data_IF_028139834354
#
_entry.id   IF_028139834354
#
_cell.length_a   1.000
_cell.length_b   1.000
_cell.length_c   1.000
_cell.angle_alpha   90.00
_cell.angle_beta   90.00
_cell.angle_gamma   90.00
#
_symmetry.space_group_name_H-M   'P 1'
#
loop_
_entity.id
_entity.type
_entity.pdbx_description
1 polymer ?
#
# COMPACT_ATOMS: atom_id res chain seq x y z
N UNK A 1 -22.72 -39.55 38.85
CA UNK A 1 -22.47 -38.50 37.72
C UNK A 1 -22.18 -37.43 37.45
N UNK A 2 -20.65 -37.05 37.38
CA UNK A 2 -19.72 -36.49 36.45
C UNK A 2 -20.59 -35.51 35.60
N UNK A 3 -20.03 -34.58 36.16
CA UNK A 3 -20.21 -33.00 35.65
C UNK A 3 -18.80 -32.18 35.96
N UNK A 4 -17.80 -32.68 35.10
CA UNK A 4 -16.57 -31.69 35.10
C UNK A 4 -16.21 -32.22 33.05
N UNK A 5 -15.79 -30.83 32.59
CA UNK A 5 -15.69 -30.70 31.42
C UNK A 5 -16.57 -30.07 30.65
N UNK A 6 -16.53 -28.39 30.15
CA UNK A 6 -17.35 -28.13 29.20
C UNK A 6 -16.49 -26.83 29.29
N UNK A 7 -15.07 -26.31 29.77
CA UNK A 7 -14.29 -24.63 29.58
C UNK A 7 -13.00 -25.11 28.88
N UNK A 8 -12.24 -26.11 27.84
CA UNK A 8 -11.54 -25.42 27.08
C UNK A 8 -11.41 -25.74 25.40
N UNK A 9 -12.49 -25.35 24.97
CA UNK A 9 -12.38 -24.84 23.38
C UNK A 9 -12.93 -23.82 23.03
N UNK A 10 -12.15 -22.55 23.26
CA UNK A 10 -12.40 -21.18 22.78
C UNK A 10 -10.69 -19.86 22.19
N UNK A 11 -10.14 -20.80 22.84
CA UNK A 11 -8.95 -19.56 22.82
C UNK A 11 -8.21 -19.82 21.39
N UNK A 12 -8.45 -20.91 20.67
CA UNK A 12 -7.17 -21.42 19.99
C UNK A 12 -7.85 -20.72 18.12
N UNK A 13 -8.86 -20.16 17.96
CA UNK A 13 -10.04 -19.42 17.13
C UNK A 13 -9.25 -18.13 16.36
N UNK A 14 -8.32 -17.81 17.52
CA UNK A 14 -7.90 -16.21 17.74
C UNK A 14 -6.93 -15.63 16.77
N UNK A 15 -5.74 -16.89 16.18
CA UNK A 15 -4.56 -16.98 15.87
C UNK A 15 -4.86 -17.27 14.50
N UNK A 16 -5.26 -17.45 13.83
CA UNK A 16 -5.81 -17.46 12.06
C UNK A 16 -5.81 -16.17 11.35
N UNK A 17 -6.77 -14.97 12.29
CA UNK A 17 -7.10 -13.96 11.43
C UNK A 17 -6.00 -12.80 11.04
N UNK A 18 -4.64 -13.22 11.97
CA UNK A 18 -4.24 -12.26 11.89
C UNK A 18 -2.41 -12.21 10.95
N UNK A 19 -2.40 -13.35 10.12
CA UNK A 19 -1.50 -13.21 8.87
C UNK A 19 -2.80 -12.72 7.73
N UNK A 20 -3.72 -12.31 7.36
CA UNK A 20 -4.03 -11.55 6.40
C UNK A 20 -4.11 -10.16 6.57
N UNK A 21 -3.80 -9.41 7.87
CA UNK A 21 -3.74 -8.36 7.75
C UNK A 21 -2.29 -7.83 7.14
N UNK A 22 -1.34 -8.35 7.50
CA UNK A 22 0.04 -7.96 7.03
C UNK A 22 0.29 -7.51 5.43
N UNK A 23 -0.59 -8.75 4.84
CA UNK A 23 0.33 -8.97 3.37
C UNK A 23 -0.85 -7.72 2.70
N UNK A 24 -1.98 -7.51 4.16
CA UNK A 24 -3.27 -6.13 3.34
C UNK A 24 -2.75 -4.66 3.81
N UNK A 25 -1.27 -4.86 4.59
CA UNK A 25 -0.70 -3.35 5.13
C UNK A 25 0.19 -2.68 3.79
N UNK A 26 0.51 -3.54 3.36
CA UNK A 26 1.44 -2.86 2.01
C UNK A 26 1.46 -2.50 0.61
N UNK A 27 -0.61 -2.25 0.65
CA UNK A 27 -0.84 -1.56 -0.08
C UNK A 27 -0.77 -0.20 -0.04
N UNK A 28 -0.15 0.80 -1.27
CA UNK A 28 -0.17 2.45 -1.03
C UNK A 28 -1.73 2.85 -0.82
N UNK A 29 -1.31 3.84 0.04
CA UNK A 29 -2.75 4.53 1.05
C UNK A 29 -3.06 3.88 2.09
N UNK A 30 -2.65 2.43 2.32
CA UNK A 30 -3.22 1.84 3.50
C UNK A 30 -1.98 2.05 4.45
N UNK A 31 -2.96 2.40 6.12
CA UNK A 31 -1.24 2.10 7.73
C UNK A 31 -0.39 2.77 7.01
N UNK A 32 0.74 2.96 8.19
CA UNK A 32 1.73 4.03 8.40
C UNK A 32 2.68 2.94 7.31
N UNK A 33 3.07 3.87 6.55
CA UNK A 33 3.92 3.56 5.47
C UNK A 33 4.26 4.71 4.78
N UNK A 34 5.85 4.31 4.20
CA UNK A 34 6.29 4.94 2.95
C UNK A 34 6.49 4.26 1.79
N UNK A 35 6.35 5.09 0.33
CA UNK A 35 6.52 4.40 -0.39
C UNK A 35 7.50 5.15 -1.21
N UNK A 36 8.87 4.48 -1.88
CA UNK A 36 9.86 5.45 -2.70
C UNK A 36 9.78 5.09 -4.22
N UNK A 37 9.86 5.78 -4.94
CA UNK A 37 9.96 6.19 -6.37
C UNK A 37 11.38 6.15 -7.01
N UNK A 38 11.69 5.43 -7.92
CA UNK A 38 12.73 5.40 -8.79
C UNK A 38 12.97 4.49 -10.25
N UNK A 39 13.79 4.54 -10.61
CA UNK A 39 13.94 4.63 -12.18
C UNK A 39 12.99 5.10 -12.78
N UNK A 40 12.50 6.50 -12.95
CA UNK A 40 11.26 7.48 -13.18
C UNK A 40 11.98 7.64 -14.76
N UNK A 41 10.78 7.44 -15.75
CA UNK A 41 11.13 7.67 -16.95
C UNK A 41 9.31 7.84 -17.72
N UNK A 42 9.03 8.13 -18.81
CA UNK A 42 7.98 8.71 -19.70
C UNK A 42 7.49 6.75 -19.83
N UNK A 43 6.22 6.77 -19.93
CA UNK A 43 5.54 5.81 -20.08
C UNK A 43 6.11 4.89 -21.44
N UNK A 44 6.46 5.90 -22.65
CA UNK A 44 7.31 5.67 -23.66
C UNK A 44 8.06 4.96 -23.74
N UNK A 45 8.84 4.91 -22.27
CA UNK A 45 10.25 4.65 -21.89
C UNK A 45 11.63 5.72 -22.57
N UNK A 46 11.07 7.03 -23.13
CA UNK A 46 11.98 7.99 -23.11
C UNK A 46 12.13 8.82 -21.46
N UNK A 47 13.23 8.97 -21.57
CA UNK A 47 13.86 10.15 -20.25
C UNK A 47 12.81 10.87 -19.39
N UNK A 48 12.94 10.98 -18.43
CA UNK A 48 11.88 12.02 -17.64
C UNK A 48 12.08 13.06 -17.98
N UNK A 49 10.89 14.39 -18.86
CA UNK A 49 10.83 15.61 -19.02
C UNK A 49 10.67 16.23 -17.71
N UNK A 50 10.90 15.83 -16.44
CA UNK A 50 10.84 16.46 -15.27
C UNK A 50 9.48 16.57 -14.42
N UNK A 51 8.28 15.61 -15.37
CA UNK A 51 6.99 15.61 -15.14
C UNK A 51 6.88 14.34 -13.77
N UNK A 52 7.48 13.62 -14.09
CA UNK A 52 7.55 12.24 -12.93
C UNK A 52 8.11 12.57 -12.05
N UNK A 53 9.48 12.99 -12.40
CA UNK A 53 10.62 13.64 -10.53
C UNK A 53 9.25 14.33 -10.16
N UNK A 54 8.65 15.79 -10.55
CA UNK A 54 7.73 16.48 -9.71
C UNK A 54 6.68 15.85 -9.12
N UNK A 55 6.12 14.30 -9.61
CA UNK A 55 4.85 13.55 -8.80
C UNK A 55 5.73 12.46 -8.03
N UNK A 56 6.68 12.03 -8.26
CA UNK A 56 7.05 11.58 -7.38
C UNK A 56 8.76 10.82 -6.80
N UNK A 57 9.52 12.18 -7.01
CA UNK A 57 10.95 12.08 -6.36
C UNK A 57 10.92 12.15 -4.83
N UNK A 58 9.52 12.76 -4.16
CA UNK A 58 10.02 12.76 -2.74
C UNK A 58 8.98 11.62 -1.78
N UNK A 59 8.75 10.74 -2.80
CA UNK A 59 8.12 8.98 -2.62
C UNK A 59 6.58 10.09 -1.44
N UNK A 60 5.72 8.62 -1.43
CA UNK A 60 4.32 9.15 -0.34
C UNK A 60 4.89 8.32 0.84
N UNK A 61 4.36 9.58 1.61
CA UNK A 61 4.45 9.37 3.52
C UNK A 61 3.05 9.41 3.82
N UNK A 62 2.07 8.00 4.10
CA UNK A 62 0.88 7.75 4.49
C UNK A 62 0.78 7.60 6.08
N UNK A 63 0.08 7.95 6.99
CA UNK A 63 0.51 8.02 8.16
C UNK A 63 -1.48 7.59 8.51
N UNK A 64 -1.97 6.82 9.36
CA UNK A 64 -3.53 6.16 9.87
C UNK A 64 -4.24 7.11 9.99
N UNK A 65 -5.44 7.81 9.42
CA UNK A 65 -5.88 8.92 10.04
C UNK A 65 -6.86 8.32 11.41
N UNK A 66 -6.79 8.75 12.48
CA UNK A 66 -7.88 8.71 13.13
C UNK A 66 -9.10 7.88 12.91
N UNK A 67 -10.15 8.30 11.74
CA UNK A 67 -11.19 8.33 11.56
C UNK A 67 -10.96 7.34 10.36
N UNK A 68 -9.99 6.34 9.70
CA UNK A 68 -9.71 5.55 8.76
C UNK A 68 -9.78 4.74 9.27
N UNK A 69 -11.58 3.86 8.62
CA UNK A 69 -11.92 2.58 8.69
C UNK A 69 -11.08 1.55 7.65
N UNK A 70 -10.78 0.04 8.13
CA UNK A 70 -9.83 -0.43 7.02
C UNK A 70 -10.50 -0.45 5.89
N UNK A 71 -11.89 -0.24 5.59
CA UNK A 71 -12.91 -0.11 4.54
C UNK A 71 -12.35 1.05 3.87
N UNK A 72 -11.62 2.32 4.16
CA UNK A 72 -11.55 3.24 3.18
C UNK A 72 -10.13 3.27 2.21
N UNK A 73 -10.55 3.49 0.99
CA UNK A 73 -10.26 3.39 -0.14
C UNK A 73 -9.79 4.58 -0.26
N UNK A 74 -10.08 6.04 0.31
CA UNK A 74 -9.65 7.18 0.10
C UNK A 74 -8.51 7.66 1.34
N UNK A 75 -7.63 8.63 0.78
CA UNK A 75 -6.32 8.68 1.60
C UNK A 75 -5.55 9.87 1.38
N UNK A 76 -5.11 9.99 1.75
CA UNK A 76 -4.55 12.00 2.05
C UNK A 76 -3.10 11.63 2.25
N UNK A 77 -1.96 12.00 1.00
CA UNK A 77 -0.50 11.67 2.07
C UNK A 77 -0.38 13.20 2.64
N UNK A 78 1.08 12.99 3.41
CA UNK A 78 2.07 14.10 3.90
C UNK A 78 1.64 14.90 3.20
N UNK A 79 2.33 14.60 1.93
CA UNK A 79 3.03 15.23 0.76
C UNK A 79 1.62 16.06 0.32
N UNK A 80 0.29 16.23 0.71
CA UNK A 80 -1.10 16.49 0.10
C UNK A 80 -1.43 15.87 -0.98
N UNK A 81 -0.88 14.39 -1.58
CA UNK A 81 -1.51 13.61 -2.28
C UNK A 81 -3.04 13.23 -2.54
N UNK A 82 -3.82 13.46 -2.73
CA UNK A 82 -5.16 12.51 -2.51
C UNK A 82 -5.21 11.34 -3.19
N UNK A 83 -4.84 10.03 -2.65
CA UNK A 83 -5.01 8.98 -3.85
C UNK A 83 -6.46 8.03 -3.14
N UNK A 84 -7.57 7.34 -4.00
CA UNK A 84 -8.25 7.21 -4.10
C UNK A 84 -8.00 5.19 -4.89
N UNK A 85 -7.85 4.19 -3.98
CA UNK A 85 -8.11 3.10 -4.34
C UNK A 85 -9.31 2.59 -5.08
N UNK A 86 -8.99 2.35 -6.25
CA UNK A 86 -10.10 1.86 -6.83
C UNK A 86 -10.22 0.48 -7.53
N UNK A 87 -9.11 -0.64 -7.47
CA UNK A 87 -8.59 -1.69 -7.58
C UNK A 87 -8.28 -2.72 -6.44
N UNK A 88 -8.26 -3.81 -6.13
CA UNK A 88 -7.49 -4.17 -4.93
C UNK A 88 -7.65 -5.75 -5.91
N UNK A 89 -6.20 -6.02 -6.05
CA UNK A 89 -6.13 -7.70 -6.06
C UNK A 89 -4.75 -7.79 -5.82
N UNK A 90 -4.12 -9.20 -6.31
CA UNK A 90 -3.29 -9.99 -5.72
C UNK A 90 -3.15 -11.36 -5.06
N UNK A 91 -2.50 -11.61 -4.81
CA UNK A 91 -2.09 -13.23 -3.99
C UNK A 91 -1.62 -13.67 -2.75
N UNK A 92 -1.65 -14.60 -2.12
CA UNK A 92 -0.96 -14.66 -1.23
C UNK A 92 -0.63 -16.53 -0.88
N UNK A 93 0.54 -16.57 -1.61
CA UNK A 93 0.92 -18.46 -1.16
C UNK A 93 2.04 -19.02 -1.00
N UNK A 94 1.68 -19.34 -0.06
CA UNK A 94 3.47 -20.45 0.56
C UNK A 94 4.73 -19.03 1.02
N UNK A 95 3.75 -17.71 1.89
CA UNK A 95 4.89 -17.05 2.47
C UNK A 95 4.83 -15.94 1.95
N UNK A 96 4.93 -16.13 0.50
CA UNK A 96 4.81 -14.53 -0.54
C UNK A 96 3.51 -14.11 -0.85
N UNK A 97 3.37 -12.98 -0.81
CA UNK A 97 2.47 -12.12 -1.69
C UNK A 97 2.58 -11.25 -2.33
N UNK A 98 1.87 -11.23 -3.84
CA UNK A 98 1.41 -10.13 -4.75
C UNK A 98 0.51 -9.45 -4.21
N UNK A 99 0.80 -7.85 -4.89
CA UNK A 99 0.10 -6.88 -4.97
C UNK A 99 -0.47 -6.23 -6.20
N UNK A 100 -1.39 -6.32 -6.77
CA UNK A 100 -2.07 -5.86 -7.81
C UNK A 100 -3.35 -4.51 -7.87
N UNK A 101 -3.04 -3.33 -7.40
CA UNK A 101 -3.62 -2.18 -7.36
C UNK A 101 -3.60 -1.30 -8.11
N UNK A 102 -4.99 -0.81 -8.34
CA UNK A 102 -5.13 0.73 -9.30
C UNK A 102 -5.88 1.50 -8.18
N UNK A 103 -5.17 2.81 -8.44
CA UNK A 103 -5.76 4.16 -7.96
C UNK A 103 -5.90 5.15 -8.82
N UNK A 104 -6.87 6.33 -8.26
CA UNK A 104 -6.84 7.63 -8.62
C UNK A 104 -6.18 7.98 -8.06
N UNK A 105 -4.64 8.82 -8.31
CA UNK A 105 -4.01 9.95 -7.78
C UNK A 105 -4.24 11.72 -7.98
N UNK A 106 -4.51 12.21 -7.49
CA UNK A 106 -4.71 14.00 -7.42
C UNK A 106 -3.18 14.03 -6.84
N UNK A 107 -2.76 15.19 -7.46
CA UNK A 107 -1.30 15.58 -7.24
C UNK A 107 -1.87 17.18 -6.85
N UNK A 108 -1.24 17.68 -5.72
CA UNK A 108 -1.61 18.96 -5.23
C UNK A 108 -0.42 20.16 -6.38
N UNK A 109 0.70 19.55 -6.69
CA UNK A 109 1.37 20.82 -7.57
C UNK A 109 1.12 20.46 -8.83
N UNK A 110 -0.13 19.66 -9.31
CA UNK A 110 -0.52 19.91 -10.67
C UNK A 110 -1.89 20.35 -10.77
N UNK A 111 -2.07 21.89 -10.99
CA UNK A 111 -2.70 22.69 -10.64
C UNK A 111 -4.16 22.26 -11.98
N UNK A 112 -3.61 22.43 -13.03
CA UNK A 112 -4.77 22.01 -14.33
C UNK A 112 -4.74 20.49 -14.90
N UNK A 113 -4.11 19.47 -14.21
CA UNK A 113 -4.25 17.96 -14.16
C UNK A 113 -5.44 17.51 -13.92
N UNK A 114 -6.00 16.51 -14.76
CA UNK A 114 -6.77 15.40 -13.93
C UNK A 114 -6.16 14.49 -13.15
N UNK A 115 -7.25 13.78 -12.38
CA UNK A 115 -6.37 12.65 -11.49
C UNK A 115 -5.96 12.15 -12.25
N UNK A 116 -4.73 10.95 -12.40
CA UNK A 116 -4.19 9.96 -12.77
C UNK A 116 -4.59 8.37 -12.69
N UNK A 117 -5.02 7.78 -13.24
CA UNK A 117 -4.99 6.46 -12.89
C UNK A 117 -3.79 5.98 -12.95
N UNK A 118 -3.65 5.40 -11.53
CA UNK A 118 -2.14 4.84 -10.73
C UNK A 118 -2.08 3.35 -10.68
N UNK A 119 -1.48 2.53 -11.64
CA UNK A 119 -1.28 0.60 -11.50
C UNK A 119 0.06 0.58 -10.73
N UNK A 120 -0.11 -0.29 -9.85
CA UNK A 120 0.82 -1.10 -8.93
C UNK A 120 0.69 -2.34 -8.91
N UNK A 121 1.74 -3.29 -9.25
CA UNK A 121 2.50 -4.23 -9.53
C UNK A 121 3.51 -4.72 -8.03
N UNK A 122 3.41 -5.60 -7.33
CA UNK A 122 4.42 -5.28 -6.14
C UNK A 122 4.72 -7.00 -5.56
N UNK A 123 5.78 -7.68 -5.12
CA UNK A 123 5.82 -8.93 -4.58
C UNK A 123 6.37 -8.48 -2.90
N UNK A 124 6.09 -9.31 -2.26
CA UNK A 124 6.88 -9.34 -1.06
C UNK A 124 6.82 -10.47 -0.40
N UNK A 125 7.59 -11.02 0.88
CA UNK A 125 7.26 -11.18 1.88
C UNK A 125 6.63 -11.81 3.30
N UNK A 126 6.03 -12.34 3.59
CA UNK A 126 4.80 -12.33 4.71
C UNK A 126 5.79 -12.05 5.87
N UNK A 127 5.38 -11.38 7.04
CA UNK A 127 6.66 -10.81 8.04
C UNK A 127 7.72 -9.56 7.99
N UNK A 128 8.08 -9.62 6.77
CA UNK A 128 9.15 -8.81 6.23
C UNK A 128 8.11 -7.20 6.16
N UNK A 129 8.81 -6.42 6.72
CA UNK A 129 8.20 -4.98 5.79
C UNK A 129 8.20 -4.09 4.69
N UNK A 130 8.84 -4.75 3.79
CA UNK A 130 8.76 -4.19 2.26
C UNK A 130 8.21 -5.11 1.61
N UNK A 131 7.70 -4.72 0.44
CA UNK A 131 7.65 -4.92 -0.79
C UNK A 131 8.21 -4.35 -1.97
N UNK A 132 8.65 -4.70 -2.58
CA UNK A 132 9.03 -4.12 -4.22
C UNK A 132 8.10 -4.51 -5.35
N UNK A 133 8.19 -3.66 -6.21
CA UNK A 133 7.36 -3.48 -7.58
C UNK A 133 7.33 -2.32 -9.02
N UNK A 134 6.77 -2.46 -9.47
CA UNK A 134 6.41 -1.42 -10.52
C UNK A 134 5.42 -0.48 -10.48
N UNK A 135 5.35 0.75 -11.21
CA UNK A 135 4.13 1.24 -11.06
C UNK A 135 4.41 1.71 -12.69
N UNK A 136 2.91 2.47 -13.31
CA UNK A 136 2.76 3.21 -14.62
C UNK A 136 1.41 4.07 -14.00
N UNK A 137 1.38 5.74 -14.37
CA UNK A 137 -0.07 6.16 -14.23
C UNK A 137 -0.11 6.65 -15.66
N UNK A 138 0.15 6.31 -16.76
CA UNK A 138 -0.03 6.17 -18.29
C UNK A 138 0.54 7.46 -18.45
N UNK A 139 1.57 8.00 -17.89
CA UNK A 139 1.91 8.89 -18.35
C UNK A 139 3.68 8.59 -17.49
N UNK A 140 3.80 8.26 -16.23
CA UNK A 140 5.31 8.11 -15.89
C UNK A 140 5.01 6.51 -15.35
N UNK A 141 6.46 5.85 -15.42
CA UNK A 141 6.76 4.29 -15.43
C UNK A 141 7.42 4.53 -13.82
N UNK A 142 7.68 3.19 -13.49
CA UNK A 142 9.10 3.36 -12.32
C UNK A 142 9.02 2.15 -11.90
N UNK A 143 10.09 2.05 -10.66
CA UNK A 143 9.81 0.94 -9.58
C UNK A 143 9.67 1.69 -8.30
N UNK A 144 9.20 0.48 -7.49
CA UNK A 144 8.42 1.53 -6.09
C UNK A 144 9.11 0.13 -4.95
N UNK A 145 9.32 1.19 -4.12
CA UNK A 145 9.76 0.01 -2.62
C UNK A 145 8.56 0.71 -1.63
N UNK A 146 7.86 -0.29 -1.24
CA UNK A 146 6.75 0.37 -0.04
C UNK A 146 7.17 -0.08 1.39
N UNK A 147 7.57 0.79 2.26
CA UNK A 147 8.40 0.10 3.70
C UNK A 147 7.25 -0.12 4.82
N UNK A 148 6.81 -0.58 5.57
CA UNK A 148 5.58 -0.51 7.02
C UNK A 148 6.80 0.58 7.65
N UNK A 149 6.12 1.64 8.07
CA UNK A 149 6.78 2.41 9.07
C UNK A 149 6.39 1.64 10.52
N UNK A 150 7.22 0.64 11.11
CA UNK A 150 7.55 0.47 12.75
C UNK A 150 6.24 1.60 13.20
N UNK A 151 4.88 0.71 13.72
CA UNK A 151 4.10 1.51 15.08
C UNK A 151 5.49 1.42 16.05
N UNK A 152 5.76 2.36 16.97
CA UNK A 152 6.56 2.29 18.22
C UNK A 152 5.19 1.00 18.55
N UNK A 153 5.82 0.21 18.67
CA UNK A 153 5.03 -1.00 19.72
C UNK A 153 4.66 0.23 21.35
N UNK A 154 3.70 0.52 21.55
CA UNK A 154 3.49 0.81 23.01
C UNK A 154 3.57 -0.60 23.80
N UNK A 155 4.77 -0.33 24.63
CA UNK A 155 5.32 -1.38 25.59
C UNK A 155 3.78 -1.27 26.46
#
# INVERSE_FOLDING_TARGET
MKAALCTAISLTALTLTSISADAMSLRLGRGDKFSAFTDLSLVDGSPDNGICAKRYANGFTVKKHPGSLAEHRNFITYEGHEIKMIHIGGSLESGLYSVENEYIITFPQDIQSKPVNFQLMATGITGETQATGVFSDGTCRGSTVMTLLKKTQQQ
#
